data_IF_851567734931
#
_entry.id   IF_851567734931
#
_cell.length_a   1.000
_cell.length_b   1.000
_cell.length_c   1.000
_cell.angle_alpha   90.00
_cell.angle_beta   90.00
_cell.angle_gamma   90.00
#
_symmetry.space_group_name_H-M   'P 1'
#
loop_
_entity.id
_entity.type
_entity.pdbx_description
1 polymer ?
#
# COMPACT_ATOMS: atom_id res chain seq x y z
N UNK A 1 4.55 -10.15 -6.57
CA UNK A 1 4.43 -9.92 -5.55
C UNK A 1 5.44 -9.25 -4.09
N UNK A 2 5.60 -8.70 -3.27
CA UNK A 2 7.03 -8.77 -2.28
C UNK A 2 5.97 -8.71 -0.83
N UNK A 3 6.49 -9.31 0.09
CA UNK A 3 6.42 -9.49 1.29
C UNK A 3 6.93 -8.26 2.24
N UNK A 4 6.69 -7.65 2.63
CA UNK A 4 6.76 -6.95 3.78
C UNK A 4 6.55 -6.47 5.53
N UNK A 5 6.99 -6.04 5.76
CA UNK A 5 6.95 -6.37 7.08
C UNK A 5 7.38 -4.77 8.12
N UNK A 6 6.30 -4.36 8.61
CA UNK A 6 6.45 -2.97 9.22
C UNK A 6 5.70 -3.01 10.97
N UNK A 7 6.97 -2.01 11.71
CA UNK A 7 6.47 -1.71 12.99
C UNK A 7 5.34 -0.99 13.15
N UNK A 8 4.02 -1.21 13.45
CA UNK A 8 2.95 -0.30 13.11
C UNK A 8 3.21 0.73 14.51
N UNK A 9 3.80 0.76 15.62
CA UNK A 9 4.40 1.92 16.77
C UNK A 9 5.30 2.19 16.21
N UNK A 10 6.26 2.10 15.42
CA UNK A 10 7.32 2.79 14.75
C UNK A 10 7.53 3.61 13.79
N UNK A 11 7.20 2.83 12.77
CA UNK A 11 7.22 3.19 11.02
C UNK A 11 5.99 3.71 10.92
N UNK A 12 6.30 5.18 10.28
CA UNK A 12 5.23 5.74 9.67
C UNK A 12 4.85 4.75 8.20
N UNK A 13 5.95 4.49 7.64
CA UNK A 13 5.83 4.26 6.19
C UNK A 13 7.27 3.73 5.79
N UNK A 14 6.74 2.91 4.76
CA UNK A 14 7.98 2.09 3.91
C UNK A 14 7.76 2.42 2.25
N UNK A 15 9.24 2.65 1.72
CA UNK A 15 9.29 3.15 0.49
C UNK A 15 10.13 2.12 0.01
N UNK A 16 8.89 1.46 -1.63
CA UNK A 16 9.62 0.95 -2.60
C UNK A 16 9.86 0.97 -3.65
N UNK A 17 11.04 1.23 -4.21
CA UNK A 17 11.41 1.35 -4.80
C UNK A 17 11.71 0.35 -6.37
N UNK A 18 10.82 0.91 -7.62
CA UNK A 18 11.03 0.49 -9.05
C UNK A 18 12.21 0.46 -9.78
N UNK A 19 13.29 -0.21 -9.79
CA UNK A 19 14.54 0.90 -10.59
C UNK A 19 13.80 0.76 -11.73
N UNK A 20 13.45 -0.03 -12.55
CA UNK A 20 13.57 0.10 -14.43
C UNK A 20 12.39 1.02 -14.47
N UNK A 21 11.89 1.84 -13.79
CA UNK A 21 10.79 3.08 -13.91
C UNK A 21 11.03 4.14 -13.65
N UNK A 22 12.25 4.03 -12.44
CA UNK A 22 12.13 5.00 -11.40
C UNK A 22 11.18 5.92 -10.67
N UNK A 23 10.57 4.83 -10.48
CA UNK A 23 9.10 5.11 -9.60
C UNK A 23 9.53 4.85 -8.00
N UNK A 24 8.80 5.65 -7.24
CA UNK A 24 8.60 6.08 -5.78
C UNK A 24 6.98 5.39 -5.12
N UNK A 25 6.96 3.61 -4.76
CA UNK A 25 5.83 3.59 -4.07
C UNK A 25 5.82 3.78 -2.85
N UNK A 26 5.19 4.30 -1.87
CA UNK A 26 5.53 4.83 -0.33
C UNK A 26 3.98 3.56 -0.04
N UNK A 27 4.14 2.62 0.72
CA UNK A 27 3.33 2.19 1.70
C UNK A 27 3.37 2.63 2.82
N UNK A 28 1.99 3.06 3.51
CA UNK A 28 1.95 3.94 4.39
C UNK A 28 0.81 3.41 5.42
N UNK A 29 1.34 3.43 6.75
CA UNK A 29 0.73 2.49 8.08
C UNK A 29 -0.17 3.97 8.94
N UNK A 30 -1.38 4.10 9.25
CA UNK A 30 -1.58 5.08 10.21
C UNK A 30 -2.70 4.39 11.27
N UNK A 31 -1.96 4.11 12.52
CA UNK A 31 -2.07 3.46 13.61
C UNK A 31 -2.88 4.19 14.33
N UNK A 32 -4.39 3.56 14.29
CA UNK A 32 -5.64 4.14 15.29
C UNK A 32 -5.91 3.48 16.41
N UNK A 33 -7.03 4.05 16.77
CA UNK A 33 -7.45 3.21 17.95
C UNK A 33 -8.30 1.75 17.84
N UNK A 34 -8.35 1.43 16.59
CA UNK A 34 -9.70 0.88 16.28
C UNK A 34 -9.03 0.13 15.71
N UNK A 35 -8.01 -0.09 14.62
CA UNK A 35 -6.67 -0.46 13.45
C UNK A 35 -5.97 0.15 12.80
N UNK A 36 -5.11 -0.71 12.30
CA UNK A 36 -4.61 -0.04 10.94
C UNK A 36 -5.00 0.41 9.90
N UNK A 37 -4.70 1.70 9.15
CA UNK A 37 -5.16 1.83 7.69
C UNK A 37 -3.53 1.73 6.90
N UNK A 38 -3.81 1.02 6.10
CA UNK A 38 -2.71 0.37 5.44
C UNK A 38 -2.95 1.35 3.85
N UNK A 39 -2.17 2.20 3.09
CA UNK A 39 -2.61 2.35 1.48
C UNK A 39 -1.36 2.87 1.10
N UNK A 40 -1.00 2.39 -0.49
CA UNK A 40 -0.24 2.67 -1.61
C UNK A 40 -0.64 4.08 -2.07
N UNK A 41 0.67 5.00 -1.93
CA UNK A 41 1.00 5.74 -3.30
C UNK A 41 1.92 5.91 -4.52
N UNK A 42 1.77 6.41 -5.44
CA UNK A 42 3.44 6.06 -6.06
C UNK A 42 3.51 7.82 -5.98
N UNK A 43 4.51 8.54 -5.58
CA UNK A 43 5.67 9.60 -5.46
C UNK A 43 6.34 9.63 -7.26
N UNK A 44 5.74 10.44 -7.26
CA UNK A 44 5.92 10.13 -8.91
C UNK A 44 5.76 11.83 -9.55
N UNK A 45 6.63 13.06 -10.27
CA UNK A 45 5.85 13.96 -10.67
C UNK A 45 5.00 13.96 -12.03
N UNK A 46 3.69 14.13 -11.83
CA UNK A 46 2.65 14.64 -12.70
C UNK A 46 2.74 14.18 -14.10
N UNK A 47 4.39 14.92 -14.69
CA UNK A 47 4.72 14.86 -15.90
C UNK A 47 5.25 13.27 -16.09
N UNK A 48 5.82 12.58 -15.58
CA UNK A 48 6.01 11.15 -16.32
C UNK A 48 4.80 10.68 -16.69
N UNK A 49 5.20 10.22 -17.31
CA UNK A 49 3.56 8.86 -18.61
C UNK A 49 3.88 7.80 -17.92
N UNK A 50 3.87 7.56 -16.74
CA UNK A 50 4.01 6.21 -15.30
C UNK A 50 2.51 6.01 -15.90
N UNK A 51 2.71 4.57 -16.90
CA UNK A 51 1.50 3.82 -16.80
C UNK A 51 0.67 3.82 -15.35
N UNK A 52 -0.74 3.23 -16.24
CA UNK A 52 -1.55 3.00 -14.73
C UNK A 52 -0.99 1.45 -14.38
N UNK A 53 -1.07 1.31 -13.28
CA UNK A 53 -0.91 1.01 -11.77
C UNK A 53 -1.65 0.20 -11.21
N UNK A 54 -2.31 -1.36 -11.24
CA UNK A 54 -2.80 -1.96 -10.31
C UNK A 54 -2.17 -2.29 -8.97
N UNK A 55 -2.65 -2.51 -8.07
CA UNK A 55 -2.22 -3.02 -6.44
C UNK A 55 -2.76 -3.88 -5.38
N UNK A 56 -2.68 -4.59 -4.92
CA UNK A 56 -3.15 -4.84 -3.70
C UNK A 56 -2.90 -5.54 -2.90
N UNK A 57 -3.11 -5.44 -1.67
CA UNK A 57 -2.50 -5.67 -0.43
C UNK A 57 -3.56 -6.31 0.44
N UNK A 58 -3.08 -7.71 1.09
CA UNK A 58 -2.99 -8.76 1.02
C UNK A 58 -2.29 -9.33 2.79
N UNK A 59 -3.30 -9.13 3.70
CA UNK A 59 -2.43 -9.44 5.31
C UNK A 59 -3.23 -10.84 5.70
N UNK A 60 -2.49 -11.46 6.13
CA UNK A 60 -3.37 -12.87 6.42
C UNK A 60 -2.53 -13.06 7.90
N UNK A 61 -3.79 -13.66 8.95
CA UNK A 61 -3.39 -13.71 10.17
C UNK A 61 -4.36 -15.11 10.58
N UNK A 62 -3.51 -15.56 11.98
CA UNK A 62 -4.62 -17.00 12.01
C UNK A 62 -5.41 -17.63 11.11
N UNK A 63 -5.02 -17.68 9.55
CA UNK A 63 -5.85 -18.53 8.76
C UNK A 63 -7.10 -17.36 8.27
N UNK A 64 -6.68 -16.28 8.69
CA UNK A 64 -7.91 -15.13 8.41
C UNK A 64 -7.24 -14.09 7.65
N UNK A 65 -8.31 -14.04 6.24
CA UNK A 65 -7.16 -13.08 4.73
C UNK A 65 -8.14 -12.28 4.64
N UNK A 66 -7.53 -10.59 4.83
CA UNK A 66 -7.94 -9.54 4.52
C UNK A 66 -7.62 -8.89 3.03
N UNK A 67 -8.04 -8.83 1.98
CA UNK A 67 -7.24 -8.23 0.81
C UNK A 67 -7.88 -6.74 0.11
N UNK A 68 -7.57 -6.29 -0.05
CA UNK A 68 -7.61 -5.21 -0.83
C UNK A 68 -7.11 -5.23 -2.41
N UNK A 69 -7.76 -4.71 -3.33
CA UNK A 69 -7.34 -4.89 -4.81
C UNK A 69 -7.94 -2.71 -5.17
N UNK A 70 -6.98 -2.33 -5.64
CA UNK A 70 -7.30 -0.88 -6.80
C UNK A 70 -6.53 -1.39 -7.89
N UNK A 71 -7.85 -1.04 -8.99
CA UNK A 71 -7.47 -0.85 -10.48
C UNK A 71 -6.02 0.33 -10.58
N UNK A 72 -6.04 1.22 -10.10
CA UNK A 72 -5.23 2.19 -10.27
C UNK A 72 -4.30 2.72 -8.78
N UNK A 73 -3.19 2.83 -8.93
CA UNK A 73 -2.39 3.37 -7.81
C UNK A 73 -2.27 5.05 -7.85
N UNK A 74 -3.16 5.75 -7.08
CA UNK A 74 -2.80 7.55 -6.68
C UNK A 74 -1.63 7.95 -6.27
N UNK A 75 -1.24 9.10 -7.68
CA UNK A 75 -0.20 9.49 -7.77
C UNK A 75 -0.50 10.35 -6.93
N UNK A 76 1.23 11.36 -6.63
CA UNK A 76 0.92 12.13 -5.43
C UNK A 76 2.43 12.94 -5.72
N UNK A 77 2.84 14.48 -5.23
CA UNK A 77 3.82 14.73 -5.06
C UNK A 77 4.54 14.54 -3.72
N UNK A 78 3.84 14.62 -3.03
CA UNK A 78 4.19 13.94 -1.70
C UNK A 78 3.12 13.49 -0.77
N UNK A 79 3.36 12.88 -0.23
CA UNK A 79 2.21 11.32 0.97
C UNK A 79 1.80 12.14 2.42
N UNK A 80 1.16 12.24 2.28
CA UNK A 80 0.14 13.03 3.46
C UNK A 80 0.34 11.86 5.14
N UNK A 81 0.49 13.07 5.74
CA UNK A 81 0.48 12.05 7.48
C UNK A 81 -1.15 11.75 7.51
N UNK A 82 -2.30 12.52 7.10
CA UNK A 82 -3.37 12.38 7.22
C UNK A 82 -3.68 11.09 7.08
N UNK A 83 -5.17 10.74 8.05
CA UNK A 83 -5.60 9.05 7.34
C UNK A 83 -6.18 9.24 6.08
N UNK A 84 -6.11 8.19 5.37
CA UNK A 84 -6.32 8.01 4.15
C UNK A 84 -7.98 8.34 4.03
N UNK A 85 -8.83 8.92 3.29
CA UNK A 85 -10.62 8.64 3.03
C UNK A 85 -10.27 7.45 1.97
N UNK A 86 -9.67 7.39 1.07
CA UNK A 86 -10.03 6.70 -0.40
C UNK A 86 -8.69 5.35 -0.12
N UNK A 87 -8.66 4.67 -1.07
CA UNK A 87 -7.76 3.52 -1.44
C UNK A 87 -6.45 3.23 -0.37
N UNK A 88 -7.69 2.16 0.55
CA UNK A 88 -6.56 1.95 1.67
C UNK A 88 -7.66 0.68 2.46
N UNK A 89 -6.96 -0.63 2.97
CA UNK A 89 -6.76 -1.69 3.84
C UNK A 89 -6.99 -1.33 5.13
N UNK A 90 -8.23 -1.57 5.64
CA UNK A 90 -8.39 -1.09 7.02
C UNK A 90 -7.98 -2.60 7.96
N UNK A 91 -7.17 -2.47 8.99
CA UNK A 91 -6.58 -4.22 9.35
C UNK A 91 -7.44 -3.40 10.90
N UNK A 92 -8.09 -4.46 11.80
CA UNK A 92 -8.78 -4.40 12.64
C UNK A 92 -8.00 -4.75 13.94
N UNK A 93 -7.59 -3.93 14.63
CA UNK A 93 -6.51 -4.41 15.99
C UNK A 93 -7.11 -6.17 16.80
N UNK A 94 -8.09 -6.79 16.78
CA UNK A 94 -8.41 -8.26 16.44
C UNK A 94 -7.62 -8.91 15.85
N UNK A 95 -7.00 -8.63 14.56
CA UNK A 95 -6.42 -9.33 13.69
C UNK A 95 -4.92 -9.32 13.48
N UNK A 96 -4.61 -7.73 14.66
CA UNK A 96 -3.01 -8.30 14.85
C UNK A 96 -2.81 -8.69 16.01
N UNK A 97 -0.74 -8.90 15.70
CA UNK A 97 -0.22 -9.71 16.81
C UNK A 97 0.42 -8.92 17.09
N UNK A 98 0.90 -8.27 18.63
CA UNK A 98 1.80 -7.08 18.86
C UNK A 98 1.94 -5.76 17.36
N UNK A 99 3.18 -5.14 17.69
CA UNK A 99 2.80 -4.48 16.65
C UNK A 99 3.81 -4.47 15.09
N UNK A 100 4.03 -5.61 15.02
CA UNK A 100 4.00 -6.17 13.88
C UNK A 100 2.94 -6.27 12.65
N UNK A 101 3.46 -5.49 11.22
CA UNK A 101 2.67 -5.68 10.56
C UNK A 101 3.19 -6.39 9.14
N UNK A 102 3.07 -7.82 9.05
CA UNK A 102 3.44 -8.74 7.96
C UNK A 102 2.38 -8.31 6.75
N UNK A 103 2.62 -8.28 5.63
CA UNK A 103 1.50 -8.52 4.39
C UNK A 103 2.39 -8.67 3.26
N UNK A 104 1.33 -9.51 1.94
CA UNK A 104 2.18 -9.39 0.77
C UNK A 104 1.44 -8.24 -0.61
N UNK A 105 2.29 -7.18 -0.86
CA UNK A 105 1.87 -6.83 -2.03
C UNK A 105 2.10 -6.82 -3.19
N UNK A 106 1.09 -6.79 -4.02
CA UNK A 106 1.52 -6.69 -5.69
C UNK A 106 1.43 -5.36 -6.33
N UNK A 107 2.21 -5.03 -7.25
CA UNK A 107 2.01 -3.82 -7.69
C UNK A 107 2.37 -4.11 -9.14
N UNK A 108 1.75 -4.02 -10.28
CA UNK A 108 1.64 -4.58 -11.41
C UNK A 108 1.11 -3.25 -12.59
N UNK A 109 1.76 -3.56 -13.57
CA UNK A 109 1.01 -2.64 -14.94
C UNK A 109 -0.26 -2.93 -14.96
N UNK A 110 -1.33 -1.91 -15.01
CA UNK A 110 -2.65 -2.30 -15.74
C UNK A 110 -2.42 -2.47 -17.27
N UNK A 111 -2.63 -4.09 -17.91
CA UNK A 111 -2.45 -4.16 -19.56
C UNK A 111 -3.68 -3.47 -19.56
N UNK A 112 -4.02 -2.66 -20.79
CA UNK A 112 -5.06 -2.41 -21.66
C UNK A 112 -5.64 -3.30 -22.39
N UNK A 113 -6.82 -3.95 -21.59
CA UNK A 113 -7.56 -4.76 -22.65
C UNK A 113 -7.74 -4.17 -23.72
N UNK A 114 -7.11 -4.80 -25.10
CA UNK A 114 -7.77 -4.39 -26.14
C UNK A 114 -8.75 -4.02 -26.76
N UNK A 115 -9.16 -3.03 -27.22
CA UNK A 115 -10.70 -3.34 -27.96
C UNK A 115 -10.02 -2.18 -29.33
#
# INVERSE_FOLDING_TARGET
>A
SVDVQMNIATDKMLVLWEFKKRLLFALQCFNEPNGVYVTVRCIAPSALQVGKFAYCLDYSMDGHTLKYESPDVKKVFEVSSQIPQDDFLFVPHCFLRGELLEMKIGIGLKVRAGS
#
